data_IF_078184158394
#
_entry.id   IF_078184158394
#
_cell.length_a   1.000
_cell.length_b   1.000
_cell.length_c   1.000
_cell.angle_alpha   90.00
_cell.angle_beta   90.00
_cell.angle_gamma   90.00
#
_symmetry.space_group_name_H-M   'P 1'
#
loop_
_entity.id
_entity.type
_entity.pdbx_description
1 polymer ?
#
# COMPACT_ATOMS: atom_id res chain seq x y z
N UNK A 1 -4.97 -42.39 6.28
CA UNK A 1 -3.88 -40.83 6.67
C UNK A 1 -2.57 -41.33 7.77
N UNK A 2 -3.47 -41.58 9.06
CA UNK A 2 -2.00 -42.15 9.92
C UNK A 2 -1.34 -43.12 10.10
N UNK A 3 -2.24 -44.25 9.36
CA UNK A 3 -1.63 -45.66 9.45
C UNK A 3 -0.10 -45.81 8.25
N UNK A 4 -0.50 -44.54 7.36
CA UNK A 4 0.74 -44.39 6.59
C UNK A 4 1.44 -43.77 7.05
N UNK A 5 1.10 -42.67 7.77
CA UNK A 5 2.55 -42.16 8.97
C UNK A 5 2.78 -42.52 9.84
N UNK A 6 2.27 -44.07 10.53
CA UNK A 6 2.70 -44.80 11.44
C UNK A 6 3.75 -45.92 10.82
N UNK A 7 3.29 -46.13 9.70
CA UNK A 7 3.69 -47.15 8.50
C UNK A 7 5.23 -46.24 8.36
N UNK A 8 5.88 -45.49 8.52
CA UNK A 8 6.89 -44.39 7.90
C UNK A 8 7.94 -44.69 8.23
N UNK A 9 8.98 -44.99 7.58
CA UNK A 9 10.10 -44.88 8.31
C UNK A 9 10.83 -43.08 9.15
N UNK A 10 10.76 -43.41 10.39
CA UNK A 10 11.07 -42.38 11.10
C UNK A 10 12.43 -41.90 11.15
N UNK A 11 13.45 -42.76 10.61
CA UNK A 11 15.15 -42.16 10.29
C UNK A 11 15.04 -41.02 9.69
N UNK A 12 15.70 -40.40 10.18
CA UNK A 12 15.97 -39.05 9.57
C UNK A 12 16.96 -39.62 7.78
N UNK A 13 16.16 -39.01 7.02
CA UNK A 13 17.16 -39.32 5.83
C UNK A 13 18.10 -39.22 5.48
N UNK A 14 19.01 -39.96 4.94
CA UNK A 14 21.16 -39.28 4.98
C UNK A 14 21.15 -38.06 4.09
N UNK A 15 22.00 -37.28 4.13
CA UNK A 15 21.57 -36.07 3.19
C UNK A 15 21.87 -36.47 2.44
N UNK A 16 21.18 -35.64 1.25
CA UNK A 16 21.64 -35.90 -0.16
C UNK A 16 23.64 -35.70 -0.57
N UNK A 17 23.49 -36.62 -0.98
CA UNK A 17 25.39 -37.00 -2.24
C UNK A 17 25.46 -35.13 -2.93
N UNK A 18 24.54 -34.94 -2.95
CA UNK A 18 24.61 -33.66 -3.78
C UNK A 18 23.68 -32.37 -3.55
N UNK A 19 23.86 -31.06 -3.07
CA UNK A 19 23.04 -29.45 -2.94
C UNK A 19 21.64 -30.03 -4.04
N UNK A 20 20.37 -29.73 -3.61
CA UNK A 20 19.44 -30.03 -4.26
C UNK A 20 19.19 -28.83 -5.01
N UNK A 21 18.71 -29.01 -6.51
CA UNK A 21 19.17 -27.63 -7.41
C UNK A 21 17.55 -27.72 -7.49
N UNK A 22 16.72 -25.85 -7.58
CA UNK A 22 15.96 -25.65 -8.74
C UNK A 22 16.09 -24.96 -9.59
N UNK A 23 14.55 -25.12 -10.25
CA UNK A 23 14.45 -24.94 -11.63
C UNK A 23 13.58 -23.55 -11.67
N UNK A 24 14.48 -22.10 -12.06
CA UNK A 24 13.94 -21.07 -11.91
C UNK A 24 13.09 -20.72 -13.18
N UNK A 25 11.77 -20.16 -13.35
CA UNK A 25 10.96 -19.82 -14.65
C UNK A 25 11.19 -18.87 -15.11
N UNK A 26 12.03 -18.63 -16.06
CA UNK A 26 12.39 -17.36 -16.44
C UNK A 26 11.87 -16.95 -18.05
N UNK A 27 11.20 -16.07 -17.77
CA UNK A 27 10.73 -15.33 -18.73
C UNK A 27 11.45 -13.82 -18.74
N UNK A 28 11.91 -13.89 -20.08
CA UNK A 28 12.38 -12.08 -20.06
C UNK A 28 11.02 -11.31 -20.07
N UNK A 29 11.19 -10.02 -19.66
CA UNK A 29 9.74 -9.21 -19.65
C UNK A 29 8.51 -9.16 -20.61
N UNK A 30 8.82 -9.96 -21.64
CA UNK A 30 7.95 -9.92 -22.53
C UNK A 30 7.85 -11.12 -23.05
N UNK A 31 8.45 -12.40 -22.80
CA UNK A 31 7.92 -13.93 -23.02
C UNK A 31 7.67 -14.92 -22.23
N UNK A 32 7.20 -16.24 -22.67
CA UNK A 32 6.52 -16.65 -21.88
C UNK A 32 7.52 -17.97 -21.24
N UNK A 33 7.29 -17.91 -20.12
CA UNK A 33 8.70 -18.77 -19.15
C UNK A 33 8.70 -20.01 -19.63
N UNK A 34 9.92 -19.77 -19.29
CA UNK A 34 11.05 -21.02 -20.02
C UNK A 34 11.77 -21.72 -18.42
N UNK A 35 11.88 -22.79 -18.33
CA UNK A 35 12.94 -23.48 -17.51
C UNK A 35 14.25 -23.06 -17.57
N UNK A 36 14.89 -22.78 -16.31
CA UNK A 36 16.18 -22.42 -16.20
C UNK A 36 16.70 -23.15 -15.10
N UNK A 37 17.48 -24.45 -15.02
CA UNK A 37 18.01 -25.31 -14.07
C UNK A 37 19.17 -24.01 -13.26
N UNK A 38 19.28 -24.52 -12.31
CA UNK A 38 20.31 -23.73 -11.18
C UNK A 38 20.72 -24.49 -10.34
N UNK A 39 22.02 -25.80 -11.33
CA UNK A 39 22.43 -26.63 -10.19
C UNK A 39 23.59 -26.14 -9.13
N UNK A 40 23.83 -25.27 -9.31
CA UNK A 40 24.44 -24.50 -8.31
C UNK A 40 24.05 -22.81 -7.48
N UNK A 41 23.55 -22.94 -6.21
CA UNK A 41 23.19 -22.11 -5.50
C UNK A 41 23.84 -21.60 -4.56
N UNK A 42 24.27 -20.12 -5.53
CA UNK A 42 25.81 -19.55 -4.06
C UNK A 42 24.95 -18.50 -3.16
N UNK A 43 25.24 -18.61 -1.70
CA UNK A 43 24.47 -17.58 -0.76
C UNK A 43 24.71 -16.35 -0.96
N UNK A 44 26.34 -15.89 -1.69
CA UNK A 44 26.33 -14.55 -2.28
C UNK A 44 25.30 -13.82 -3.02
N UNK A 45 24.56 -14.69 -3.62
CA UNK A 45 23.98 -13.57 -4.19
C UNK A 45 23.12 -13.21 -3.86
N UNK A 46 22.18 -13.41 -3.02
CA UNK A 46 21.26 -13.05 -1.96
C UNK A 46 22.00 -11.47 -0.80
N UNK A 47 23.50 -11.63 -0.88
CA UNK A 47 24.18 -11.12 -0.54
C UNK A 47 24.30 -9.75 -0.72
N UNK A 48 24.57 -9.48 -2.17
CA UNK A 48 24.23 -8.44 -3.18
C UNK A 48 23.01 -7.89 -3.30
N UNK A 49 21.75 -8.43 -2.87
CA UNK A 49 20.59 -8.02 -2.83
C UNK A 49 20.60 -7.29 -1.23
N UNK A 50 21.04 -7.94 -0.14
CA UNK A 50 20.95 -7.62 0.92
C UNK A 50 22.03 -6.16 1.01
N UNK A 51 23.15 -5.85 0.17
CA UNK A 51 24.08 -4.80 0.16
C UNK A 51 23.26 -3.59 -0.58
N UNK A 52 22.59 -3.70 -1.44
CA UNK A 52 21.82 -2.66 -2.33
C UNK A 52 20.68 -2.53 -1.94
N UNK A 53 19.74 -3.37 -1.18
CA UNK A 53 18.60 -3.23 -0.82
C UNK A 53 18.36 -2.75 1.10
N UNK A 54 17.45 -1.43 1.68
CA UNK A 54 17.55 -1.79 2.62
C UNK A 54 16.34 -2.59 3.36
N UNK A 55 16.53 -3.53 3.56
CA UNK A 55 15.31 -4.28 4.32
C UNK A 55 15.35 -4.28 5.54
N UNK A 56 14.12 -3.90 5.88
CA UNK A 56 13.59 -4.02 7.44
C UNK A 56 13.77 -5.04 7.93
N UNK A 57 13.87 -4.69 9.09
CA UNK A 57 14.08 -6.25 9.91
C UNK A 57 12.89 -6.72 10.71
N UNK A 58 11.95 -7.62 10.88
CA UNK A 58 10.75 -7.76 12.07
C UNK A 58 9.88 -6.27 11.05
N UNK A 59 10.06 -6.12 10.10
CA UNK A 59 9.08 -5.24 9.40
C UNK A 59 8.28 -5.37 8.48
N UNK A 60 7.28 -5.00 7.40
CA UNK A 60 7.03 -5.10 6.69
C UNK A 60 7.58 -5.16 4.62
N UNK A 61 7.68 -6.29 3.90
CA UNK A 61 8.07 -5.91 2.22
C UNK A 61 6.99 -6.74 1.72
N UNK A 62 6.78 -5.71 0.72
CA UNK A 62 6.06 -6.25 -0.52
C UNK A 62 6.80 -6.21 -1.11
N UNK A 63 6.46 -7.95 -2.11
CA UNK A 63 7.19 -8.42 -2.91
C UNK A 63 6.64 -8.35 -4.18
N UNK A 64 6.47 -7.70 -4.97
CA UNK A 64 6.01 -7.42 -6.78
C UNK A 64 6.85 -8.34 -7.39
N UNK A 65 7.77 -8.65 -7.42
CA UNK A 65 8.02 -9.94 -8.34
C UNK A 65 7.56 -11.46 -7.97
N UNK A 66 7.31 -11.84 -9.13
CA UNK A 66 6.96 -13.44 -8.81
C UNK A 66 8.12 -14.24 -8.20
N UNK A 67 7.30 -14.59 -7.03
CA UNK A 67 8.29 -15.76 -6.41
C UNK A 67 8.98 -17.30 -7.18
N UNK A 68 8.72 -17.62 -8.06
CA UNK A 68 9.24 -18.46 -9.07
C UNK A 68 9.88 -17.70 -9.96
N UNK A 69 10.35 -16.71 -10.12
CA UNK A 69 11.62 -15.79 -10.74
C UNK A 69 12.97 -15.86 -9.66
N UNK A 70 14.07 -15.26 -9.98
CA UNK A 70 15.12 -15.68 -8.95
C UNK A 70 15.42 -14.62 -8.55
N UNK A 71 14.73 -12.80 -8.68
CA UNK A 71 14.94 -11.57 -8.18
C UNK A 71 13.76 -11.82 -7.05
N UNK A 72 12.29 -12.50 -7.43
CA UNK A 72 11.02 -12.58 -6.28
C UNK A 72 11.44 -13.18 -4.93
N UNK A 73 12.27 -14.71 -5.46
CA UNK A 73 12.61 -15.90 -4.45
C UNK A 73 13.72 -15.46 -3.51
N UNK A 74 14.54 -14.68 -4.55
CA UNK A 74 15.80 -14.01 -4.14
C UNK A 74 15.23 -12.77 -2.55
N UNK A 75 14.42 -12.17 -2.79
CA UNK A 75 14.02 -11.12 -2.24
C UNK A 75 12.86 -11.43 -0.86
N UNK A 76 12.14 -12.55 -1.40
CA UNK A 76 11.17 -13.26 -0.55
C UNK A 76 12.10 -14.31 0.47
N UNK A 77 13.64 -14.63 0.66
CA UNK A 77 14.18 -15.39 0.82
C UNK A 77 14.82 -14.74 2.16
N UNK A 78 15.55 -13.53 1.45
CA UNK A 78 15.85 -12.27 2.38
C UNK A 78 14.77 -11.55 3.55
N UNK A 79 13.77 -11.38 2.65
CA UNK A 79 13.01 -11.14 4.04
C UNK A 79 12.46 -12.04 4.64
N UNK A 80 11.80 -13.08 4.66
CA UNK A 80 11.82 -14.17 5.61
C UNK A 80 13.06 -14.39 6.41
N UNK A 81 13.88 -14.47 6.10
CA UNK A 81 15.21 -14.58 7.13
C UNK A 81 15.49 -13.23 8.09
N UNK A 82 14.91 -12.66 8.08
CA UNK A 82 15.19 -11.28 8.38
C UNK A 82 13.94 -10.75 9.42
N UNK A 83 13.05 -11.87 9.60
CA UNK A 83 11.24 -11.90 10.10
C UNK A 83 10.50 -10.85 9.62
N UNK A 84 10.61 -10.51 8.49
CA UNK A 84 9.84 -9.57 7.69
C UNK A 84 7.90 -10.47 7.37
N UNK A 85 6.95 -10.06 7.92
CA UNK A 85 6.02 -9.65 7.19
C UNK A 85 6.25 -9.46 6.00
N UNK A 86 5.86 -10.70 4.87
CA UNK A 86 5.94 -10.65 3.76
C UNK A 86 4.67 -10.29 2.56
N UNK A 87 4.63 -9.80 2.16
CA UNK A 87 3.50 -9.18 1.23
C UNK A 87 3.40 -9.83 -0.37
N UNK A 88 2.70 -11.25 -0.75
CA UNK A 88 3.15 -11.50 -2.38
C UNK A 88 1.86 -11.29 -2.71
N UNK A 89 2.24 -10.97 -4.01
CA UNK A 89 0.81 -10.84 -4.59
C UNK A 89 0.53 -12.38 -5.46
N UNK A 90 -1.54 -12.27 -5.48
CA UNK A 90 -1.97 -13.56 -5.88
C UNK A 90 -1.73 -13.90 -7.12
N UNK A 91 -1.64 -12.68 -8.32
CA UNK A 91 -1.36 -13.04 -9.56
C UNK A 91 -0.47 -11.98 -9.97
N UNK A 92 0.14 -12.48 -10.80
CA UNK A 92 1.90 -11.45 -11.63
C UNK A 92 1.01 -11.01 -13.02
N UNK A 93 1.20 -10.10 -13.90
CA UNK A 93 1.24 -9.23 -14.90
C UNK A 93 2.50 -9.21 -14.87
N UNK A 94 3.62 -9.55 -16.64
CA UNK A 94 4.22 -8.89 -16.74
C UNK A 94 4.46 -7.47 -17.83
N UNK A 95 3.06 -6.85 -17.71
CA UNK A 95 3.45 -5.59 -18.63
C UNK A 95 3.66 -4.31 -17.35
N UNK A 96 2.79 -4.39 -16.51
CA UNK A 96 2.73 -3.27 -15.70
C UNK A 96 1.74 -3.75 -14.25
N UNK A 97 1.92 -3.38 -13.45
CA UNK A 97 1.37 -3.73 -11.53
C UNK A 97 0.95 -2.33 -11.42
N UNK A 98 -0.24 -2.40 -11.47
CA UNK A 98 -0.40 -0.82 -10.81
C UNK A 98 -1.08 -1.44 -8.84
N UNK A 99 -0.44 -0.79 -8.27
CA UNK A 99 -1.27 -0.81 -6.90
C UNK A 99 -2.00 -0.42 -6.32
N UNK A 100 -3.01 0.24 -7.37
CA UNK A 100 -3.67 1.62 -7.64
C UNK A 100 -3.18 2.79 -6.31
N UNK A 101 -2.21 2.22 -5.73
CA UNK A 101 -1.29 4.08 -4.94
C UNK A 101 -0.90 5.09 -5.76
N UNK A 102 -0.85 6.10 -5.37
CA UNK A 102 -0.50 7.15 -7.03
C UNK A 102 0.41 7.88 -6.01
N UNK A 103 1.73 8.53 -6.37
CA UNK A 103 2.72 9.42 -5.63
C UNK A 103 3.35 9.94 -7.13
N UNK A 104 4.32 10.55 -6.08
CA UNK A 104 5.30 11.14 -6.65
C UNK A 104 7.25 10.95 -6.14
N UNK A 105 8.15 11.40 -6.81
CA UNK A 105 8.87 10.74 -6.60
C UNK A 105 9.72 12.24 -6.51
N UNK A 106 10.35 12.76 -5.25
CA UNK A 106 11.18 14.43 -5.00
C UNK A 106 12.43 14.02 -5.40
N UNK A 107 12.96 15.50 -5.45
CA UNK A 107 14.41 15.56 -6.03
C UNK A 107 15.59 14.87 -5.33
N UNK A 108 14.94 14.04 -4.43
CA UNK A 108 16.03 13.29 -3.57
C UNK A 108 15.53 11.69 -3.77
N UNK A 109 14.97 11.81 -4.58
CA UNK A 109 14.06 9.88 -4.57
C UNK A 109 13.74 9.65 -3.75
N UNK A 110 12.98 9.93 -3.24
CA UNK A 110 12.05 9.47 -2.16
C UNK A 110 10.61 9.46 -2.53
N UNK A 111 9.90 8.54 -2.59
CA UNK A 111 8.32 8.10 -3.03
C UNK A 111 7.38 8.55 -2.04
N UNK A 112 6.57 9.83 -2.57
CA UNK A 112 5.39 10.43 -1.66
C UNK A 112 4.57 9.53 -2.15
N UNK A 113 3.34 8.88 -1.09
CA UNK A 113 2.32 8.48 -1.38
C UNK A 113 1.39 9.59 -1.56
N UNK A 114 0.40 9.71 -2.43
CA UNK A 114 -0.19 10.87 -2.62
C UNK A 114 -1.99 10.29 -2.23
N UNK A 115 -2.01 8.99 -2.28
CA UNK A 115 -3.63 8.55 -2.37
C UNK A 115 -3.48 7.33 -2.95
N UNK A 116 -5.10 7.24 -3.29
CA UNK A 116 -5.48 5.67 -4.12
C UNK A 116 -5.92 6.69 -5.56
N UNK A 117 -5.92 5.79 -6.38
CA UNK A 117 -6.46 5.73 -7.62
C UNK A 117 -8.17 5.65 -7.67
N UNK A 118 -8.43 4.56 -7.23
CA UNK A 118 -9.99 4.82 -6.89
C UNK A 118 -10.69 5.53 -5.12
N UNK A 119 -9.84 6.45 -4.82
CA UNK A 119 -10.69 7.04 -4.11
C UNK A 119 -9.91 8.92 -4.48
N UNK A 120 -10.02 9.01 -5.99
CA UNK A 120 -10.15 10.14 -6.54
C UNK A 120 -10.98 11.18 -6.82
N UNK A 121 -11.15 12.32 -6.39
CA UNK A 121 -12.62 13.05 -7.04
C UNK A 121 -11.80 13.83 -7.90
N UNK A 122 -12.64 13.34 -9.06
CA UNK A 122 -12.74 14.83 -10.01
C UNK A 122 -14.18 15.70 -9.86
N UNK A 123 -13.23 17.35 -9.61
CA UNK A 123 -14.29 18.47 -8.92
C UNK A 123 -13.76 19.81 -10.05
N UNK A 124 -15.08 19.83 -10.58
CA UNK A 124 -14.89 20.63 -11.99
C UNK A 124 -13.56 20.57 -13.03
N UNK A 125 -13.42 19.71 -13.75
CA UNK A 125 -12.40 18.99 -14.07
C UNK A 125 -11.36 18.99 -13.58
N UNK A 126 -10.87 19.15 -12.84
CA UNK A 126 -9.67 18.98 -11.85
C UNK A 126 -9.67 17.62 -10.70
N UNK A 127 -8.30 16.81 -10.68
CA UNK A 127 -8.28 15.88 -10.07
C UNK A 127 -7.69 15.97 -8.77
N UNK A 128 -8.55 15.62 -7.52
CA UNK A 128 -7.96 15.74 -6.49
C UNK A 128 -7.92 14.24 -5.83
N UNK A 129 -6.79 14.11 -5.26
CA UNK A 129 -6.33 12.99 -3.90
C UNK A 129 -7.18 13.61 -2.40
N UNK A 130 -8.18 13.07 -2.26
CA UNK A 130 -8.32 13.32 -0.49
C UNK A 130 -7.28 13.18 0.49
N UNK A 131 -6.81 12.40 0.22
CA UNK A 131 -5.85 12.04 1.22
C UNK A 131 -4.87 13.18 1.40
N UNK A 132 -4.34 13.91 0.75
CA UNK A 132 -3.58 14.91 0.41
C UNK A 132 -4.17 16.10 1.66
N UNK A 133 -5.08 16.27 1.31
CA UNK A 133 -6.14 17.00 2.21
C UNK A 133 -6.22 16.60 3.60
N UNK A 134 -6.42 15.41 3.93
CA UNK A 134 -6.90 14.53 5.21
C UNK A 134 -5.60 14.30 5.80
N UNK A 135 -4.47 14.32 4.78
CA UNK A 135 -2.78 14.65 6.03
C UNK A 135 -2.43 16.15 6.22
N UNK A 136 -3.25 17.13 5.66
CA UNK A 136 -2.53 18.24 5.54
C UNK A 136 -3.66 18.82 7.15
N UNK A 137 -4.80 17.95 6.44
CA UNK A 137 -5.87 18.70 8.11
C UNK A 137 -5.16 17.82 9.37
N UNK A 138 -5.05 16.83 9.27
CA UNK A 138 -4.56 15.49 10.15
C UNK A 138 -2.93 15.95 10.86
N UNK A 139 -2.63 17.30 10.36
CA UNK A 139 -0.95 17.67 10.94
C UNK A 139 -1.64 18.36 12.25
N UNK A 140 -3.05 19.09 12.09
CA UNK A 140 -3.20 20.25 13.17
C UNK A 140 -3.63 19.60 14.64
N UNK A 141 -3.32 20.15 15.39
CA UNK A 141 -3.35 19.61 17.35
C UNK A 141 -4.77 19.67 17.59
N UNK A 142 -5.60 20.37 16.87
CA UNK A 142 -6.82 20.51 17.15
C UNK A 142 -8.24 19.48 16.78
N UNK A 143 -7.62 18.82 15.76
CA UNK A 143 -8.25 17.62 14.53
C UNK A 143 -7.78 16.11 14.97
N UNK A 144 -8.41 15.34 15.71
CA UNK A 144 -8.52 14.04 16.16
C UNK A 144 -8.43 13.06 14.34
N UNK A 145 -9.73 13.21 13.97
CA UNK A 145 -9.69 12.45 12.76
C UNK A 145 -10.33 13.67 11.69
N UNK A 146 -9.73 13.11 10.37
CA UNK A 146 -10.76 13.86 9.49
C UNK A 146 -10.83 12.79 8.46
N UNK A 147 -11.71 12.81 7.50
CA UNK A 147 -12.40 12.39 6.20
C UNK A 147 -12.60 13.15 5.13
N UNK A 148 -12.02 13.12 3.91
CA UNK A 148 -12.72 13.96 2.90
C UNK A 148 -13.47 12.94 1.92
N UNK A 149 -14.17 13.54 1.34
CA UNK A 149 -15.21 12.97 0.38
C UNK A 149 -16.12 13.48 -0.84
N UNK A 150 -16.28 13.37 -1.97
CA UNK A 150 -16.78 14.10 -3.11
C UNK A 150 -18.42 13.60 -3.46
N UNK A 151 -18.64 14.78 -2.66
CA UNK A 151 -20.28 14.86 -2.68
C UNK A 151 -20.92 15.25 -3.82
N UNK A 152 -22.49 15.38 -4.19
CA UNK A 152 -22.70 15.48 -5.84
C UNK A 152 -22.65 17.83 -5.82
N UNK A 153 -22.82 17.84 -6.95
CA UNK A 153 -22.48 19.20 -6.95
C UNK A 153 -22.92 18.95 -8.76
N UNK A 154 -23.90 20.28 -8.66
CA UNK A 154 -24.60 20.43 -10.08
C UNK A 154 -23.55 21.24 -10.82
N UNK A 155 -23.06 21.84 -10.57
CA UNK A 155 -22.01 22.81 -11.21
C UNK A 155 -20.43 21.88 -11.57
N UNK A 156 -20.48 21.47 -10.55
CA UNK A 156 -18.78 20.90 -11.12
C UNK A 156 -18.93 19.29 -11.21
N UNK A 157 -19.87 18.73 -10.95
CA UNK A 157 -20.19 16.99 -10.73
C UNK A 157 -20.06 16.84 -9.59
N UNK A 158 -18.78 17.31 -8.36
CA UNK A 158 -18.46 16.66 -7.46
C UNK A 158 -18.24 17.95 -6.30
N UNK A 159 -18.06 17.88 -5.64
CA UNK A 159 -17.59 19.19 -4.46
C UNK A 159 -17.00 18.31 -3.10
N UNK A 160 -15.88 18.84 -2.78
CA UNK A 160 -15.29 18.71 -1.49
C UNK A 160 -15.65 18.64 -0.47
N UNK A 161 -16.50 17.72 0.34
CA UNK A 161 -16.79 17.40 1.64
C UNK A 161 -15.79 17.09 2.67
N UNK A 162 -15.39 18.12 3.50
CA UNK A 162 -14.60 17.68 4.81
C UNK A 162 -15.48 17.44 5.94
N UNK A 163 -15.35 15.99 6.47
CA UNK A 163 -15.69 15.41 7.75
C UNK A 163 -14.88 15.89 8.97
N UNK A 164 -14.47 16.64 10.00
CA UNK A 164 -13.83 16.57 11.18
C UNK A 164 -14.44 15.96 11.92
N UNK A 165 -13.59 15.03 12.84
CA UNK A 165 -13.56 14.68 14.34
C UNK A 165 -12.78 16.09 15.29
N UNK A 166 -13.18 16.78 16.17
CA UNK A 166 -12.47 17.19 17.14
C UNK A 166 -11.59 16.80 17.81
N UNK A 167 -9.98 17.37 18.45
CA UNK A 167 -9.39 16.81 19.44
C UNK A 167 -10.20 16.87 20.81
N UNK A 168 -10.09 16.35 21.54
CA UNK A 168 -10.81 16.64 23.08
C UNK A 168 -10.42 17.86 24.02
N UNK A 169 -11.81 18.37 23.87
CA UNK A 169 -11.74 19.73 24.54
C UNK A 169 -11.22 21.11 23.27
N UNK A 170 -10.92 20.79 22.18
CA UNK A 170 -11.20 21.63 21.19
C UNK A 170 -12.28 21.91 20.13
N UNK A 171 -12.22 22.97 19.40
CA UNK A 171 -13.42 23.37 18.91
C UNK A 171 -13.23 23.59 17.42
N UNK A 172 -13.34 22.88 16.48
CA UNK A 172 -12.85 23.28 15.18
C UNK A 172 -13.78 24.05 13.82
N UNK A 173 -13.92 25.36 13.17
CA UNK A 173 -14.38 26.36 12.87
C UNK A 173 -14.25 25.90 10.97
N UNK A 174 -15.57 26.17 10.99
CA UNK A 174 -15.36 25.63 9.25
C UNK A 174 -14.78 27.02 8.23
N UNK A 175 -14.25 27.87 8.76
CA UNK A 175 -13.50 29.21 7.87
C UNK A 175 -12.09 29.13 7.92
N UNK A 176 -11.70 28.81 9.49
CA UNK A 176 -10.16 28.32 9.72
C UNK A 176 -9.94 27.18 8.85
N UNK A 177 -10.30 25.88 9.05
CA UNK A 177 -10.03 25.15 7.88
C UNK A 177 -10.21 25.14 6.87
N UNK A 178 -11.06 26.15 5.98
CA UNK A 178 -11.32 26.82 4.82
C UNK A 178 -10.07 27.10 3.97
N UNK A 179 -9.29 28.09 5.20
CA UNK A 179 -8.43 29.03 4.88
C UNK A 179 -7.34 28.49 5.41
N UNK A 180 -6.78 27.37 6.08
CA UNK A 180 -5.84 27.05 6.23
C UNK A 180 -5.26 26.14 5.06
N UNK A 181 -6.32 25.26 4.70
CA UNK A 181 -6.53 24.08 3.43
C UNK A 181 -6.01 25.24 2.04
N UNK A 182 -6.44 26.42 1.98
CA UNK A 182 -6.41 27.23 0.87
C UNK A 182 -4.87 28.11 0.63
N UNK A 183 -4.17 28.22 1.79
CA UNK A 183 -2.78 28.91 2.15
C UNK A 183 -1.62 27.72 1.55
N UNK A 184 -2.06 26.34 1.86
CA UNK A 184 -0.91 25.39 2.02
C UNK A 184 -1.37 24.76 0.53
N UNK A 185 -1.93 24.36 0.08
CA UNK A 185 -2.97 23.73 -1.30
C UNK A 185 -3.28 24.54 -2.11
N UNK A 186 -3.40 24.08 -3.48
CA UNK A 186 -4.01 24.76 -4.45
C UNK A 186 -5.75 25.22 -4.34
N UNK A 187 -5.97 25.80 -4.95
CA UNK A 187 -7.54 26.41 -4.64
C UNK A 187 -8.55 25.67 -4.67
N UNK A 188 -8.50 24.42 -5.79
CA UNK A 188 -9.18 23.45 -5.68
C UNK A 188 -9.15 22.35 -5.44
N UNK A 189 -8.59 22.34 -3.91
CA UNK A 189 -8.31 21.35 -3.08
C UNK A 189 -9.40 21.87 -2.19
N UNK A 190 -9.40 22.88 -1.79
CA UNK A 190 -10.31 23.45 -0.91
C UNK A 190 -11.25 22.98 -0.61
N UNK A 191 -12.09 22.70 0.45
CA UNK A 191 -13.19 21.84 0.71
C UNK A 191 -14.46 23.04 0.25
N UNK A 192 -15.43 22.39 0.32
CA UNK A 192 -16.53 23.39 0.15
C UNK A 192 -17.66 23.59 1.16
N UNK A 193 -17.78 21.99 1.87
CA UNK A 193 -18.26 22.27 2.97
C UNK A 193 -17.62 21.19 4.07
N UNK A 194 -17.60 21.91 5.70
CA UNK A 194 -16.56 21.13 6.40
C UNK A 194 -18.04 20.98 7.36
N UNK A 195 -17.81 19.58 7.91
CA UNK A 195 -18.57 19.29 9.14
C UNK A 195 -18.00 18.49 10.16
N UNK A 196 -18.37 18.63 11.41
CA UNK A 196 -18.17 18.10 12.97
C UNK A 196 -18.62 16.92 12.89
N UNK A 197 -18.26 16.02 13.68
CA UNK A 197 -18.94 14.60 14.04
C UNK A 197 -18.09 14.55 15.35
N UNK A 198 -18.81 13.89 16.02
CA UNK A 198 -18.23 13.40 16.96
C UNK A 198 -17.17 11.77 17.02
N UNK A 199 -18.07 10.91 15.96
CA UNK A 199 -17.12 9.86 15.24
C UNK A 199 -17.45 9.71 14.19
N UNK A 200 -16.51 9.54 13.00
CA UNK A 200 -16.66 8.48 12.14
C UNK A 200 -16.98 7.28 11.35
N UNK A 201 -18.16 7.23 10.82
CA UNK A 201 -18.27 6.13 10.84
C UNK A 201 -17.64 4.69 10.13
N UNK A 202 -17.62 3.81 10.66
CA UNK A 202 -16.87 2.42 10.77
C UNK A 202 -17.69 1.29 10.85
N UNK A 203 -16.66 0.12 9.84
CA UNK A 203 -17.07 -0.76 9.95
C UNK A 203 -16.37 -2.10 11.12
N UNK A 204 -17.12 -3.25 11.20
CA UNK A 204 -16.61 -3.97 12.00
C UNK A 204 -14.88 -4.29 12.46
N UNK A 205 -14.13 -3.73 11.43
CA UNK A 205 -12.58 -3.75 10.98
C UNK A 205 -11.74 -2.42 11.41
N UNK A 206 -12.97 -1.21 11.78
CA UNK A 206 -12.63 0.03 11.90
C UNK A 206 -12.29 0.90 10.97
N UNK A 207 -12.04 0.60 9.50
CA UNK A 207 -12.55 1.00 8.31
C UNK A 207 -13.14 1.70 8.19
N UNK A 208 -13.15 3.27 8.01
CA UNK A 208 -13.93 4.83 7.88
C UNK A 208 -14.65 4.31 6.47
N UNK A 209 -16.18 4.38 6.91
CA UNK A 209 -17.25 3.82 5.68
C UNK A 209 -17.35 5.55 5.27
N UNK A 210 -17.03 5.88 3.95
CA UNK A 210 -16.74 6.54 3.18
C UNK A 210 -18.28 7.24 2.63
N UNK A 211 -18.45 6.10 1.70
CA UNK A 211 -20.09 5.83 1.28
C UNK A 211 -20.97 6.39 2.15
N UNK A 212 -21.11 5.89 3.58
CA UNK A 212 -22.22 6.34 4.27
C UNK A 212 -21.64 8.04 4.53
N UNK A 213 -20.69 8.83 4.34
CA UNK A 213 -20.05 10.01 4.43
C UNK A 213 -20.54 10.67 3.71
N UNK A 214 -20.39 10.12 2.01
CA UNK A 214 -20.85 10.63 0.27
C UNK A 214 -22.67 11.19 0.70
N UNK A 215 -22.96 9.92 1.28
CA UNK A 215 -24.76 10.23 1.06
C UNK A 215 -25.05 11.02 2.34
N UNK A 216 -24.12 11.62 3.43
CA UNK A 216 -25.04 12.25 4.63
C UNK A 216 -24.98 13.98 4.21
N UNK A 217 -26.04 13.79 5.06
CA UNK A 217 -26.91 15.67 3.93
C UNK A 217 -26.05 16.61 4.90
#
# INVERSE_FOLDING_TARGET
>A
MDELIDAGDRRMPPAPARPGGFIILTSGTTGLPKGAPRTKVSPLASAMIVDRIPFPRKGSVVIVSPIFHSTGFGMWTVATALGNKTVLLRRFDAGYMSTGDMGRIDEHGLLHIDGRDDDMIVSGGENVYPLEIENLLAARPDIDEVSVVGVADEEFGKRLRAYIVPAPGATVDDAEIKAYVKANLARYKVPRDVVVLDELPRNATGKVLRRVLEEMD
#
